data_IF_786990905407
#
_entry.id   IF_786990905407
#
_cell.length_a   1.000
_cell.length_b   1.000
_cell.length_c   1.000
_cell.angle_alpha   90.00
_cell.angle_beta   90.00
_cell.angle_gamma   90.00
#
_symmetry.space_group_name_H-M   'P 1'
#
loop_
_entity.id
_entity.type
_entity.pdbx_description
1 polymer ?
#
# COMPACT_ATOMS: atom_id res chain seq x y z
N UNK A 1 17.54 4.74 -5.32
CA UNK A 1 18.43 3.54 -4.35
C UNK A 1 17.27 2.56 -4.06
N UNK A 2 17.49 1.23 -4.03
CA UNK A 2 16.47 -0.06 -3.94
C UNK A 2 15.79 0.22 -2.65
N UNK A 3 14.42 0.23 -2.32
CA UNK A 3 13.73 -0.30 -1.37
C UNK A 3 14.04 -1.23 -0.85
N UNK A 4 14.89 -1.76 0.71
CA UNK A 4 15.02 -3.10 1.42
C UNK A 4 13.83 -2.84 2.41
N UNK A 5 12.82 -3.59 2.47
CA UNK A 5 11.86 -3.47 3.48
C UNK A 5 12.21 -4.29 4.68
N UNK A 6 13.10 -4.93 5.11
CA UNK A 6 13.48 -5.02 5.97
C UNK A 6 14.79 -4.53 6.82
N UNK A 7 15.51 -3.38 6.98
CA UNK A 7 16.34 -3.21 7.71
C UNK A 7 16.44 -2.41 8.87
N UNK A 8 17.98 -2.28 9.42
CA UNK A 8 17.37 -1.88 10.90
C UNK A 8 17.68 -0.21 11.15
N UNK A 9 17.63 0.89 10.27
CA UNK A 9 17.22 1.52 10.30
C UNK A 9 16.26 2.51 9.70
N UNK A 10 15.60 3.47 9.86
CA UNK A 10 14.69 4.23 8.93
C UNK A 10 15.04 4.41 7.92
N UNK A 11 14.19 4.33 6.71
CA UNK A 11 14.34 4.64 4.83
C UNK A 11 13.21 5.01 4.26
N UNK A 12 13.58 5.86 3.46
CA UNK A 12 12.59 6.69 2.71
C UNK A 12 11.96 5.92 1.80
N UNK A 13 10.60 5.86 2.10
CA UNK A 13 9.56 4.65 1.22
C UNK A 13 9.73 5.68 -0.24
N UNK A 14 10.13 4.75 -1.59
CA UNK A 14 10.32 5.44 -3.32
C UNK A 14 8.53 5.89 -3.45
N UNK A 15 7.90 6.94 -2.50
CA UNK A 15 6.84 7.13 -3.37
C UNK A 15 7.01 8.37 -4.38
N UNK A 16 6.27 9.01 -5.53
CA UNK A 16 6.06 10.01 -6.25
C UNK A 16 6.31 11.04 -5.33
N UNK A 17 7.17 12.23 -5.79
CA UNK A 17 7.55 13.49 -4.51
C UNK A 17 6.55 13.95 -4.52
N UNK A 18 5.44 14.17 -5.48
CA UNK A 18 4.00 15.23 -5.49
C UNK A 18 3.31 14.63 -4.36
N UNK A 19 3.29 13.65 -3.96
CA UNK A 19 2.19 12.49 -3.15
C UNK A 19 2.31 12.96 -1.09
N UNK A 20 1.02 13.43 -1.36
CA UNK A 20 1.52 13.83 0.53
C UNK A 20 0.35 12.86 0.83
N UNK A 21 1.41 12.07 1.73
CA UNK A 21 0.61 10.24 2.32
C UNK A 21 -0.44 11.23 3.64
N UNK A 22 -1.75 10.52 3.81
CA UNK A 22 -2.85 11.46 4.75
C UNK A 22 -2.68 9.81 5.86
N UNK A 23 -2.81 8.60 5.18
CA UNK A 23 -2.72 7.64 6.12
C UNK A 23 -2.21 6.55 5.92
N UNK A 24 -1.83 5.50 7.26
CA UNK A 24 -0.61 4.41 7.03
C UNK A 24 -1.61 3.29 7.74
N UNK A 25 -1.74 2.30 7.13
CA UNK A 25 -2.08 0.69 8.05
C UNK A 25 -0.98 -0.31 7.86
N UNK A 26 -0.89 -0.84 8.69
CA UNK A 26 0.44 -1.82 9.19
C UNK A 26 0.01 -3.20 9.09
N UNK A 27 -0.23 -4.19 8.41
CA UNK A 27 -0.93 -5.74 8.60
C UNK A 27 0.57 -6.68 9.43
N UNK A 28 0.43 -7.49 9.75
CA UNK A 28 1.20 -8.63 10.01
C UNK A 28 2.72 -8.69 8.96
N UNK A 29 2.67 -8.80 7.72
CA UNK A 29 3.19 -8.56 6.29
C UNK A 29 3.49 -7.84 5.36
N UNK A 30 2.55 -6.47 5.83
CA UNK A 30 2.14 -5.67 4.71
C UNK A 30 1.69 -4.13 5.21
N UNK A 31 1.93 -3.28 4.04
CA UNK A 31 1.64 -2.25 5.02
C UNK A 31 0.63 -1.45 3.76
N UNK A 32 -0.10 -0.46 3.83
CA UNK A 32 -0.80 0.10 3.09
C UNK A 32 -0.60 1.53 3.64
N UNK A 33 -0.94 2.79 2.26
CA UNK A 33 -0.70 4.18 2.68
C UNK A 33 -1.44 4.71 1.95
N UNK A 34 -2.86 5.65 1.75
CA UNK A 34 -3.20 6.77 1.42
C UNK A 34 -2.98 7.89 0.68
N UNK A 35 -2.81 8.65 0.18
CA UNK A 35 -2.85 9.68 -0.17
C UNK A 35 -3.91 11.06 -0.29
N UNK A 36 -3.06 12.00 0.27
CA UNK A 36 -4.50 13.19 -0.11
C UNK A 36 -5.34 12.40 -0.95
N UNK A 37 -4.88 12.85 -2.21
CA UNK A 37 -5.62 12.54 -3.91
C UNK A 37 -6.34 11.21 -3.69
N UNK A 38 -6.14 10.54 -2.63
CA UNK A 38 -7.12 9.33 -2.70
C UNK A 38 -6.65 8.08 -2.91
N UNK A 39 -5.45 8.04 -3.23
CA UNK A 39 -4.91 6.52 -4.02
C UNK A 39 -4.19 6.15 -2.97
N UNK A 40 -4.87 4.54 -3.00
CA UNK A 40 -3.84 3.59 -2.46
C UNK A 40 -2.77 3.00 -2.94
N UNK A 41 -1.51 3.11 -1.89
CA UNK A 41 -0.35 1.98 -2.10
C UNK A 41 -0.74 0.70 -1.12
N UNK A 42 -0.05 -0.50 -2.06
CA UNK A 42 0.14 -1.24 -1.05
C UNK A 42 1.67 -1.72 -1.60
N UNK A 43 2.40 -2.82 -0.35
CA UNK A 43 3.25 -3.48 -0.66
C UNK A 43 3.40 -4.71 0.91
N UNK A 44 4.80 -5.48 0.59
CA UNK A 44 5.19 -6.38 1.24
C UNK A 44 4.56 -7.60 1.19
N UNK A 45 4.38 -8.68 2.05
CA UNK A 45 3.22 -10.32 1.56
C UNK A 45 1.97 -10.26 1.14
N UNK A 46 2.06 -10.63 -0.32
CA UNK A 46 0.72 -10.67 -0.88
C UNK A 46 0.17 -12.25 -1.34
N UNK A 47 0.00 -13.24 -0.72
CA UNK A 47 0.28 -14.32 -0.93
C UNK A 47 -1.40 -14.94 -0.81
N UNK A 48 -2.20 -14.25 0.03
CA UNK A 48 -3.31 -14.11 -0.08
C UNK A 48 -4.35 -12.75 -0.60
N UNK A 49 -3.43 -12.28 -1.34
CA UNK A 49 -3.93 -11.23 -2.19
C UNK A 49 -4.59 -9.86 -1.53
N UNK A 50 -4.00 -9.62 -0.38
CA UNK A 50 -4.28 -9.00 0.67
C UNK A 50 -3.56 -7.57 -0.08
N UNK A 51 -2.63 -7.01 -1.25
CA UNK A 51 -2.12 -5.64 -2.12
C UNK A 51 -3.04 -5.60 -3.31
N UNK A 52 -4.58 -6.23 -3.11
CA UNK A 52 -5.22 -5.65 -4.21
C UNK A 52 -4.70 -5.44 -5.83
N UNK A 53 -3.87 -6.08 -6.22
CA UNK A 53 -2.99 -5.97 -7.23
C UNK A 53 -3.30 -7.56 -7.85
N UNK A 54 -4.61 -7.59 -8.18
CA UNK A 54 -5.21 -8.54 -8.80
C UNK A 54 -4.57 -10.09 -9.05
N UNK A 55 -3.64 -10.11 -7.87
CA UNK A 55 -2.70 -11.74 -8.46
C UNK A 55 -2.21 -11.67 -6.51
N UNK A 56 -1.79 -12.99 -6.49
CA UNK A 56 -0.89 -13.04 -5.53
C UNK A 56 0.42 -13.15 -4.79
N UNK A 57 0.95 -12.46 -5.98
CA UNK A 57 2.32 -11.93 -5.54
C UNK A 57 2.59 -10.92 -4.50
N UNK A 58 3.89 -11.16 -3.87
CA UNK A 58 4.57 -10.25 -2.85
C UNK A 58 5.43 -9.55 -3.89
N UNK A 59 5.46 -8.03 -2.95
CA UNK A 59 6.34 -6.84 -3.51
C UNK A 59 6.96 -6.23 -2.80
N UNK A 60 7.96 -5.71 -2.43
CA UNK A 60 9.06 -4.81 -1.55
C UNK A 60 8.65 -3.47 -1.81
N UNK A 61 8.41 -3.08 -3.23
CA UNK A 61 8.22 -1.49 -3.27
C UNK A 61 6.62 -1.26 -3.64
N UNK A 62 6.09 0.06 -3.02
CA UNK A 62 5.45 0.74 -2.94
C UNK A 62 4.63 0.14 -3.90
N UNK A 63 3.07 0.13 -4.41
CA UNK A 63 2.42 -0.08 -5.51
C UNK A 63 0.94 0.40 -5.77
N UNK A 64 0.89 1.27 -6.23
CA UNK A 64 -0.78 1.72 -6.79
C UNK A 64 -1.68 0.72 -6.62
N UNK A 65 -2.77 0.61 -6.60
CA UNK A 65 -3.82 -0.56 -6.32
C UNK A 65 -4.62 0.29 -7.65
N UNK A 66 -4.35 -0.36 -8.88
CA UNK A 66 -4.86 0.51 -9.95
C UNK A 66 -6.29 0.57 -10.35
N UNK A 67 -7.17 -1.25 -9.48
CA UNK A 67 -7.93 -1.34 -9.58
C UNK A 67 -9.05 -0.06 -9.20
N UNK A 68 -8.68 0.41 -8.32
CA UNK A 68 -9.25 1.62 -7.46
C UNK A 68 -9.37 2.93 -8.55
N UNK A 69 -8.65 3.23 -8.28
CA UNK A 69 -8.30 4.21 -10.08
C UNK A 69 -8.60 3.98 -11.13
N UNK A 70 -9.05 2.78 -11.47
CA UNK A 70 -9.62 2.21 -13.16
C UNK A 70 -11.33 2.61 -12.51
N UNK A 71 -11.36 2.33 -11.21
CA UNK A 71 -12.96 2.45 -10.80
C UNK A 71 -13.49 3.98 -10.35
N UNK A 72 -12.77 4.93 -10.68
CA UNK A 72 -12.46 6.35 -10.04
C UNK A 72 -12.87 6.17 -8.74
N UNK A 73 -12.73 5.23 -7.78
CA UNK A 73 -12.57 5.46 -6.32
C UNK A 73 -11.87 6.02 -5.69
N UNK A 74 -11.76 6.75 -4.98
CA UNK A 74 -11.17 7.64 -3.97
C UNK A 74 -10.63 7.02 -2.56
N UNK A 75 -10.21 6.57 -1.89
CA UNK A 75 -9.82 6.15 -1.11
C UNK A 75 -9.64 6.76 0.32
N UNK A 76 -10.61 7.11 1.22
CA UNK A 76 -10.90 7.94 2.47
C UNK A 76 -9.87 7.70 3.23
N UNK A 77 -9.57 5.93 4.02
CA UNK A 77 -9.10 5.31 4.75
C UNK A 77 -8.87 4.06 4.89
N UNK A 78 -7.74 3.37 5.48
CA UNK A 78 -7.38 1.74 5.27
C UNK A 78 -6.76 1.16 6.55
N UNK A 79 -6.97 -0.13 6.58
CA UNK A 79 -7.30 -1.04 7.90
C UNK A 79 -6.49 -2.18 7.69
N UNK A 80 -5.42 -2.76 7.77
CA UNK A 80 -4.54 -3.82 7.84
C UNK A 80 -4.85 -4.65 8.63
N UNK A 81 -5.26 -5.82 8.39
CA UNK A 81 -5.63 -7.10 9.59
C UNK A 81 -4.53 -7.89 8.79
N UNK A 82 -4.54 -9.25 10.08
CA UNK A 82 -3.22 -10.02 9.30
C UNK A 82 -2.67 -10.60 8.17
N UNK A 83 -3.79 -10.87 7.65
CA UNK A 83 -3.94 -10.94 6.23
C UNK A 83 -5.02 -10.35 5.48
N UNK A 84 -5.60 -9.29 5.58
CA UNK A 84 -6.66 -9.06 5.06
C UNK A 84 -6.11 -6.82 5.28
N UNK A 85 -6.72 -6.61 4.18
CA UNK A 85 -6.91 -4.95 3.76
C UNK A 85 -8.37 -4.63 3.82
N UNK A 86 -8.34 -3.51 4.63
CA UNK A 86 -10.25 -2.74 4.49
C UNK A 86 -9.65 -1.63 4.02
N UNK A 87 -10.81 -1.50 2.99
CA UNK A 87 -10.67 0.01 2.28
C UNK A 87 -12.01 0.78 2.62
N UNK A 88 -11.73 2.15 3.13
CA UNK A 88 -13.28 2.61 3.24
C UNK A 88 -13.00 4.04 1.94
N UNK A 89 -13.79 3.80 0.82
CA UNK A 89 -14.09 4.94 -0.43
C UNK A 89 -15.23 5.87 -0.10
#
# INVERSE_FOLDING_TARGET
>A
AAFISIQAFPALLDLPQELEVSTVSCGSRHTAAVTRGGELYTWGWGKYGQLGHGNNVSSDQARRVEYLVAKGLHVEDVVCGPWTTYVRV
#
